data_IF_686648161632
#
_entry.id   IF_686648161632
#
_cell.length_a   1.000
_cell.length_b   1.000
_cell.length_c   1.000
_cell.angle_alpha   90.00
_cell.angle_beta   90.00
_cell.angle_gamma   90.00
#
_symmetry.space_group_name_H-M   'P 1'
#
loop_
_entity.id
_entity.type
_entity.pdbx_description
1 polymer ?
#
# COMPACT_ATOMS: atom_id res chain seq x y z
N UNK A 1 7.37 -33.22 -55.07
CA UNK A 1 8.36 -32.33 -54.32
C UNK A 1 7.78 -31.22 -53.37
N UNK A 2 7.36 -30.98 -51.65
CA UNK A 2 6.75 -30.24 -51.41
C UNK A 2 7.50 -29.33 -50.70
N UNK A 3 7.47 -27.93 -50.86
CA UNK A 3 8.06 -27.03 -50.09
C UNK A 3 7.45 -26.32 -49.10
N UNK A 4 7.97 -25.97 -47.80
CA UNK A 4 6.79 -26.49 -46.78
C UNK A 4 6.75 -24.32 -46.77
N UNK A 5 5.36 -24.13 -45.66
CA UNK A 5 5.14 -22.93 -45.38
C UNK A 5 6.02 -22.45 -43.89
N UNK A 6 6.39 -21.24 -43.98
CA UNK A 6 7.19 -20.88 -42.79
C UNK A 6 6.09 -20.63 -41.99
N UNK A 7 5.71 -20.84 -40.73
CA UNK A 7 5.02 -20.69 -40.10
C UNK A 7 5.77 -19.13 -38.45
N UNK A 8 5.45 -18.38 -38.77
CA UNK A 8 5.80 -16.98 -37.78
C UNK A 8 4.59 -17.84 -36.45
N UNK A 9 5.85 -18.04 -35.48
CA UNK A 9 5.34 -18.00 -34.10
C UNK A 9 5.62 -17.20 -33.38
N UNK A 10 3.99 -16.59 -33.06
CA UNK A 10 3.72 -14.89 -31.99
C UNK A 10 3.61 -15.80 -30.88
N UNK A 11 5.12 -15.16 -29.85
CA UNK A 11 5.36 -15.71 -28.41
C UNK A 11 4.19 -14.21 -27.84
N UNK A 12 3.11 -14.83 -27.06
CA UNK A 12 2.56 -13.90 -26.24
C UNK A 12 3.45 -13.31 -25.11
N UNK A 13 3.69 -12.51 -25.02
CA UNK A 13 4.32 -11.85 -23.54
C UNK A 13 3.22 -11.52 -22.82
N UNK A 14 3.87 -12.50 -21.59
CA UNK A 14 2.88 -12.68 -20.69
C UNK A 14 3.49 -11.25 -19.64
N UNK A 15 3.02 -10.53 -20.20
CA UNK A 15 2.74 -8.92 -18.77
C UNK A 15 2.08 -9.85 -17.58
N UNK A 16 3.01 -10.14 -16.84
CA UNK A 16 3.06 -10.38 -15.59
C UNK A 16 2.89 -9.19 -14.35
N UNK A 17 1.88 -8.66 -14.45
CA UNK A 17 1.26 -6.91 -13.64
C UNK A 17 1.42 -7.50 -12.74
N UNK A 18 2.41 -6.19 -12.01
CA UNK A 18 3.21 -6.67 -11.17
C UNK A 18 2.01 -5.75 -9.85
N UNK A 19 1.50 -6.66 -9.08
CA UNK A 19 0.59 -7.12 -7.52
C UNK A 19 1.67 -6.81 -6.83
N UNK A 20 1.50 -5.42 -6.32
CA UNK A 20 2.35 -5.01 -5.01
C UNK A 20 1.57 -5.95 -4.45
N UNK A 21 2.68 -6.53 -3.42
CA UNK A 21 2.30 -7.98 -2.05
C UNK A 21 2.07 -7.18 -0.95
N UNK A 22 1.01 -7.05 -1.14
CA UNK A 22 0.65 -6.85 0.39
C UNK A 22 0.74 -7.95 1.50
N UNK A 23 1.56 -7.92 2.56
CA UNK A 23 1.64 -9.27 3.03
C UNK A 23 0.58 -10.10 3.53
N UNK A 24 0.61 -11.28 2.58
CA UNK A 24 -1.00 -11.70 3.15
C UNK A 24 -0.62 -12.73 4.40
N UNK A 25 -1.00 -12.24 5.48
CA UNK A 25 -1.07 -12.63 6.79
C UNK A 25 -2.54 -13.28 7.12
N UNK A 26 -3.43 -13.99 6.52
CA UNK A 26 -4.61 -13.84 7.06
C UNK A 26 -4.95 -14.53 8.24
N UNK A 27 -4.10 -15.07 9.42
CA UNK A 27 -4.47 -16.03 11.16
C UNK A 27 -3.39 -14.80 11.55
N UNK A 28 -3.00 -13.67 11.11
CA UNK A 28 -1.92 -12.83 12.22
C UNK A 28 -3.64 -11.76 12.08
N UNK A 29 -3.92 -11.90 13.27
CA UNK A 29 -5.14 -10.58 14.01
C UNK A 29 -4.65 -8.93 13.62
N UNK A 30 -3.23 -8.65 13.41
CA UNK A 30 -2.75 -7.49 13.36
C UNK A 30 -2.54 -7.06 11.72
N UNK A 31 -3.05 -8.16 10.75
CA UNK A 31 -2.72 -7.80 9.44
C UNK A 31 -4.10 -7.32 8.94
N UNK A 32 -3.95 -6.40 7.98
CA UNK A 32 -5.07 -5.84 7.27
C UNK A 32 -5.63 -6.57 6.17
N UNK A 33 -4.67 -7.69 5.84
CA UNK A 33 -5.28 -8.92 5.24
C UNK A 33 -6.42 -9.55 5.61
N UNK A 34 -6.29 -9.66 6.91
CA UNK A 34 -7.39 -10.30 8.16
C UNK A 34 -8.55 -9.84 8.45
N UNK A 35 -9.77 -10.36 7.79
CA UNK A 35 -11.06 -9.48 8.09
C UNK A 35 -11.07 -10.19 9.42
N UNK A 36 -10.67 -10.91 10.14
CA UNK A 36 -11.53 -11.22 11.63
C UNK A 36 -10.58 -9.99 12.67
N UNK A 37 -9.45 -9.60 11.85
CA UNK A 37 -8.28 -8.79 12.92
C UNK A 37 -8.50 -7.40 12.13
N UNK A 38 -7.45 -7.05 12.61
CA UNK A 38 -7.02 -5.54 11.55
C UNK A 38 -7.88 -5.19 10.58
N UNK A 39 -7.58 -6.10 9.98
CA UNK A 39 -8.85 -5.88 8.26
C UNK A 39 -10.23 -6.04 8.94
N UNK A 40 -10.51 -5.96 9.71
CA UNK A 40 -11.98 -6.25 9.82
C UNK A 40 -12.93 -5.14 9.65
N UNK A 41 -14.18 -5.21 8.55
CA UNK A 41 -14.69 -3.94 8.25
C UNK A 41 -15.39 -3.26 9.60
N UNK A 42 -16.03 -3.99 11.06
CA UNK A 42 -16.85 -3.85 11.84
C UNK A 42 -16.18 -3.44 13.36
N UNK A 43 -14.71 -3.51 13.23
CA UNK A 43 -13.56 -2.73 13.95
C UNK A 43 -14.00 -1.36 14.13
N UNK A 44 -14.65 -0.85 15.45
CA UNK A 44 -14.99 -0.03 15.79
C UNK A 44 -13.65 1.19 15.58
N UNK A 45 -12.50 1.31 15.62
CA UNK A 45 -11.50 1.63 15.26
C UNK A 45 -10.40 1.12 14.05
N UNK A 46 -11.55 0.42 13.24
CA UNK A 46 -10.54 -0.32 12.06
C UNK A 46 -10.27 0.94 10.95
N UNK A 47 -8.81 -0.11 10.52
CA UNK A 47 -8.54 1.28 9.25
C UNK A 47 -9.48 0.48 7.96
N UNK A 48 -10.12 -0.61 8.08
CA UNK A 48 -11.04 -1.33 6.94
C UNK A 48 -12.41 -1.13 6.85
N UNK A 49 -12.99 -0.35 8.26
CA UNK A 49 -14.35 -0.09 9.09
C UNK A 49 -14.15 1.94 8.40
N UNK A 50 -15.65 1.71 6.94
CA UNK A 50 -15.92 2.69 6.39
C UNK A 50 -16.84 3.98 7.61
N UNK A 51 -16.88 3.55 8.80
CA UNK A 51 -17.67 4.28 9.48
C UNK A 51 -16.54 4.61 10.87
N UNK A 52 -15.35 4.30 11.02
CA UNK A 52 -14.50 4.22 12.03
C UNK A 52 -13.59 5.71 11.70
N UNK A 53 -13.38 6.08 13.05
CA UNK A 53 -12.09 7.35 13.03
C UNK A 53 -11.01 7.25 11.94
N UNK A 54 -10.80 5.84 11.67
CA UNK A 54 -9.69 5.81 10.75
C UNK A 54 -9.79 5.24 9.45
N UNK A 55 -11.00 5.03 9.10
CA UNK A 55 -11.72 4.15 7.96
C UNK A 55 -12.28 4.85 7.30
N UNK A 56 -12.68 6.10 7.33
CA UNK A 56 -14.45 7.17 7.42
C UNK A 56 -13.85 8.10 6.34
N UNK A 57 -14.14 7.87 5.13
CA UNK A 57 -13.62 9.19 3.70
C UNK A 57 -14.10 10.47 4.80
N UNK A 58 -14.80 10.46 6.60
CA UNK A 58 -15.14 12.43 6.27
C UNK A 58 -13.96 12.89 7.69
N UNK A 59 -13.45 11.97 8.59
CA UNK A 59 -12.34 11.94 9.26
C UNK A 59 -11.19 12.73 9.20
N UNK A 60 -10.49 13.60 9.57
CA UNK A 60 -9.29 14.00 9.43
C UNK A 60 -8.20 13.13 9.82
N UNK A 61 -8.54 12.61 10.54
CA UNK A 61 -7.76 11.06 11.00
C UNK A 61 -7.31 9.48 10.05
N UNK A 62 -8.38 9.54 9.13
CA UNK A 62 -8.13 8.68 8.32
C UNK A 62 -7.27 8.93 7.06
N UNK A 63 -7.29 7.49 6.80
CA UNK A 63 -6.28 7.21 5.50
C UNK A 63 -7.05 6.97 4.20
N UNK A 64 -8.05 7.31 4.56
CA UNK A 64 -9.33 7.42 3.06
C UNK A 64 -9.65 8.83 2.59
N UNK A 65 -9.51 9.74 4.06
CA UNK A 65 -10.43 11.48 3.39
C UNK A 65 -9.24 11.41 2.39
N UNK A 66 -9.62 12.55 1.33
CA UNK A 66 -8.58 12.86 0.43
C UNK A 66 -8.05 14.50 1.07
N UNK A 67 -8.53 14.76 2.37
CA UNK A 67 -8.50 16.65 2.82
C UNK A 67 -7.84 15.56 4.43
N UNK A 68 -7.39 14.63 4.89
CA UNK A 68 -6.97 14.34 5.89
C UNK A 68 -5.82 15.25 6.19
N UNK A 69 -5.30 15.59 6.92
CA UNK A 69 -4.03 15.93 7.42
C UNK A 69 -3.45 15.21 8.96
N UNK A 70 -4.00 14.22 9.55
CA UNK A 70 -3.87 13.50 10.43
C UNK A 70 -3.64 11.78 9.95
N UNK A 71 -3.87 11.72 9.22
CA UNK A 71 -3.29 10.16 8.56
C UNK A 71 -2.71 9.46 9.29
N UNK A 72 -2.87 8.28 9.49
CA UNK A 72 -2.00 7.03 10.21
C UNK A 72 -0.77 6.84 9.76
N UNK A 73 -0.09 6.94 10.51
CA UNK A 73 1.70 6.95 10.45
C UNK A 73 2.11 5.47 9.89
N UNK A 74 3.46 5.49 9.10
CA UNK A 74 3.81 4.48 8.97
C UNK A 74 5.27 4.05 9.21
N UNK A 75 5.90 2.97 9.55
CA UNK A 75 7.32 3.06 10.25
C UNK A 75 7.58 1.37 9.80
N UNK A 76 8.73 1.23 9.53
CA UNK A 76 9.55 -0.08 8.98
C UNK A 76 9.66 -0.94 10.61
N UNK A 77 9.77 -1.78 10.34
CA UNK A 77 10.65 -2.75 11.52
C UNK A 77 11.75 -2.12 11.98
N UNK A 78 12.79 -1.56 11.83
CA UNK A 78 13.42 -0.93 12.59
C UNK A 78 12.89 0.76 12.91
N UNK A 79 11.65 1.16 12.99
CA UNK A 79 11.22 1.98 13.32
C UNK A 79 11.28 3.34 12.68
N UNK A 80 11.79 3.28 11.27
CA UNK A 80 11.92 4.61 10.70
C UNK A 80 10.74 5.42 9.90
N UNK A 81 10.46 6.24 10.16
CA UNK A 81 9.41 6.74 9.63
C UNK A 81 9.32 6.69 7.74
N UNK A 82 7.80 6.02 7.88
CA UNK A 82 7.95 6.36 5.85
C UNK A 82 6.70 6.76 5.52
N UNK A 83 6.34 7.62 6.44
CA UNK A 83 5.07 9.31 5.94
C UNK A 83 3.74 8.66 6.48
N UNK A 84 2.56 9.46 5.76
CA UNK A 84 1.25 8.51 6.38
C UNK A 84 0.82 7.68 5.23
N UNK A 85 -0.36 7.09 5.61
CA UNK A 85 -1.29 5.97 5.07
C UNK A 85 -2.28 6.73 4.65
N UNK A 86 -2.63 8.13 3.80
CA UNK A 86 -2.75 9.11 3.16
C UNK A 86 -3.75 8.88 2.17
N UNK A 87 -4.76 9.29 1.43
CA UNK A 87 -5.23 9.24 0.35
C UNK A 87 -5.23 10.92 0.14
N UNK A 88 -4.43 11.83 1.35
CA UNK A 88 -4.96 13.24 0.38
C UNK A 88 -3.02 13.36 -0.67
N UNK A 89 -3.67 13.93 -1.63
CA UNK A 89 -2.30 14.15 -2.81
C UNK A 89 -1.97 15.46 -2.71
N UNK A 90 -1.85 15.89 -1.43
CA UNK A 90 -1.42 17.44 -1.55
C UNK A 90 -0.37 17.76 -0.12
N UNK A 91 -0.84 16.75 1.07
CA UNK A 91 0.11 16.32 2.31
C UNK A 91 1.83 16.30 1.45
N UNK A 92 2.15 16.66 2.60
CA UNK A 92 3.76 16.19 2.06
C UNK A 92 3.95 14.70 2.56
N UNK A 93 4.04 14.47 3.14
CA UNK A 93 4.00 12.94 3.78
C UNK A 93 3.39 11.92 3.44
N UNK A 94 2.03 11.92 2.63
CA UNK A 94 1.37 11.73 2.05
C UNK A 94 1.62 9.77 1.17
N UNK A 95 1.90 8.95 1.34
CA UNK A 95 1.82 8.05 0.67
C UNK A 95 0.90 8.23 -1.13
N UNK A 96 0.06 8.91 -0.70
CA UNK A 96 -0.42 9.45 -2.26
C UNK A 96 -0.17 10.41 -2.90
N UNK A 97 0.75 11.47 -2.44
CA UNK A 97 1.16 12.47 -3.13
C UNK A 97 2.49 11.72 -3.94
N UNK A 98 2.20 11.25 -5.04
CA UNK A 98 3.80 11.32 -6.11
C UNK A 98 4.78 11.82 -6.26
N UNK A 99 4.44 13.33 -5.61
CA UNK A 99 5.95 14.25 -5.63
C UNK A 99 6.55 14.48 -4.53
N UNK A 100 6.20 13.67 -2.86
CA UNK A 100 6.24 13.66 -1.88
C UNK A 100 7.30 12.63 -1.61
N UNK A 101 7.77 12.79 -0.83
CA UNK A 101 9.22 11.87 0.11
C UNK A 101 8.81 10.46 -0.05
N UNK A 102 7.32 10.10 0.34
CA UNK A 102 6.87 8.87 0.81
C UNK A 102 5.89 8.47 -0.29
N UNK A 103 5.51 9.31 -1.00
CA UNK A 103 4.77 8.60 -2.03
C UNK A 103 5.16 8.66 -3.28
N UNK A 104 6.17 9.24 -3.94
CA UNK A 104 7.00 9.66 -5.09
C UNK A 104 7.21 7.80 -5.75
N UNK A 105 7.41 7.30 -6.84
CA UNK A 105 7.86 6.01 -6.88
C UNK A 105 9.36 5.89 -7.22
N UNK A 106 9.97 6.83 -7.25
CA UNK A 106 11.65 7.51 -7.26
C UNK A 106 12.14 7.80 -5.49
N UNK A 107 11.72 7.78 -4.80
CA UNK A 107 12.36 7.79 -3.31
C UNK A 107 12.95 7.05 -2.93
N UNK A 108 13.96 6.61 -2.62
CA UNK A 108 14.33 5.50 -1.60
C UNK A 108 13.28 4.90 -0.36
N UNK A 109 12.89 6.18 0.35
CA UNK A 109 11.73 6.30 1.72
C UNK A 109 10.53 6.17 1.55
N UNK A 110 9.77 6.06 -0.10
CA UNK A 110 8.61 5.74 -0.51
C UNK A 110 8.31 4.27 -0.29
N UNK A 111 7.27 3.72 0.46
CA UNK A 111 6.78 2.50 0.10
C UNK A 111 5.63 2.19 -1.22
N UNK A 112 6.23 3.12 -2.01
CA UNK A 112 5.64 3.05 -3.62
C UNK A 112 7.10 2.78 -4.74
N UNK A 113 8.02 2.92 -4.06
CA UNK A 113 9.39 2.52 -4.95
C UNK A 113 9.85 1.12 -4.43
N UNK A 114 9.85 0.01 -5.41
CA UNK A 114 10.09 -1.56 -5.01
C UNK A 114 11.58 -1.79 -5.41
N UNK A 115 12.25 -0.26 -5.58
CA UNK A 115 13.49 -0.99 -5.42
C UNK A 115 13.80 0.33 -3.85
N UNK A 116 13.00 0.51 -3.13
CA UNK A 116 13.36 1.34 -1.63
C UNK A 116 12.46 0.20 -0.42
N UNK A 117 12.07 1.51 -0.39
CA UNK A 117 11.27 0.84 1.50
C UNK A 117 10.08 -0.32 1.11
N UNK A 118 9.46 0.29 -0.47
CA UNK A 118 8.29 -0.91 -0.98
C UNK A 118 8.89 -1.84 -1.52
N UNK A 119 10.09 -2.22 -1.36
CA UNK A 119 10.93 -3.54 -1.86
C UNK A 119 10.05 -5.00 -1.23
N UNK A 120 9.58 -5.61 -2.13
CA UNK A 120 8.50 -6.69 -1.67
C UNK A 120 9.23 -8.07 -1.69
N UNK A 121 10.53 -7.69 -2.40
CA UNK A 121 11.37 -8.71 -1.68
C UNK A 121 12.43 -8.47 -0.01
N UNK A 122 12.58 -7.22 0.61
CA UNK A 122 13.23 -7.45 1.76
C UNK A 122 12.46 -7.43 2.69
N UNK A 123 11.39 -8.09 2.50
CA UNK A 123 10.73 -9.42 4.07
C UNK A 123 11.09 -8.58 4.98
N UNK A 124 10.57 -6.74 4.76
CA UNK A 124 10.68 -5.94 5.88
C UNK A 124 9.04 -5.41 6.19
N UNK A 125 8.00 -5.96 7.42
CA UNK A 125 7.05 -5.38 7.60
C UNK A 125 6.65 -4.16 7.36
N UNK A 126 5.60 -3.14 7.04
CA UNK A 126 5.21 -1.57 7.33
C UNK A 126 4.39 -1.81 8.23
N UNK A 127 4.33 -0.87 9.67
CA UNK A 127 3.21 -1.04 9.97
C UNK A 127 2.71 0.29 10.50
N UNK A 128 1.08 0.20 10.53
CA UNK A 128 0.72 0.97 10.40
C UNK A 128 -0.10 1.58 12.20
N UNK A 129 0.63 2.92 12.49
CA UNK A 129 -0.01 3.58 13.88
C UNK A 129 -0.65 4.45 13.42
N UNK A 130 -1.56 4.36 14.56
CA UNK A 130 -3.00 5.24 14.27
C UNK A 130 -2.72 6.64 14.67
N UNK A 131 -3.34 7.86 14.54
CA UNK A 131 -2.64 9.12 14.98
C UNK A 131 -3.40 9.35 16.17
N UNK A 132 -2.85 10.04 17.03
CA UNK A 132 -3.08 10.03 18.64
C UNK A 132 -3.54 11.36 18.71
#
# INVERSE_FOLDING_TARGET
MFRASKFLAVVPVLLCSLMASAQVCPYDSRCLSNPYGAGNPYKADGLMNPYSRYGSAYSNQSWRNPYATDAPRLYDAQGNYRGRLSANPYDADSTSNRYGRYGNPYSPDSINNPYGAGNPYAGRPIYVVPAR
#
